data_IF_427525922272
#
_entry.id   IF_427525922272
#
_cell.length_a   1.000
_cell.length_b   1.000
_cell.length_c   1.000
_cell.angle_alpha   90.00
_cell.angle_beta   90.00
_cell.angle_gamma   90.00
#
_symmetry.space_group_name_H-M   'P 1'
#
loop_
_entity.id
_entity.type
_entity.pdbx_description
1 polymer ?
#
# COMPACT_ATOMS: atom_id res chain seq x y z
N UNK A 1 -11.05 3.67 -21.12
CA UNK A 1 -11.31 4.84 -20.71
C UNK A 1 -11.57 4.82 -19.27
N UNK A 2 -12.77 4.68 -18.97
CA UNK A 2 -13.84 4.57 -17.82
C UNK A 2 -13.08 3.57 -17.08
N UNK A 3 -12.88 1.95 -17.56
CA UNK A 3 -11.98 1.56 -16.55
C UNK A 3 -10.60 1.30 -16.48
N UNK A 4 -9.73 1.49 -17.31
CA UNK A 4 -8.98 2.37 -17.14
C UNK A 4 -8.47 3.10 -15.53
N UNK A 5 -9.59 4.24 -15.49
CA UNK A 5 -9.12 5.13 -14.69
C UNK A 5 -10.08 4.83 -13.39
N UNK A 6 -10.82 2.97 -13.19
CA UNK A 6 -11.05 3.14 -12.10
C UNK A 6 -10.05 2.21 -11.63
N UNK A 7 -9.73 1.33 -12.33
CA UNK A 7 -8.38 0.60 -12.38
C UNK A 7 -7.27 1.38 -11.33
N UNK A 8 -6.86 2.71 -11.74
CA UNK A 8 -6.06 3.34 -11.24
C UNK A 8 -6.74 4.15 -10.25
N UNK A 9 -7.88 4.40 -9.66
CA UNK A 9 -8.54 4.87 -8.17
C UNK A 9 -8.19 3.82 -7.26
N UNK A 10 -8.39 2.19 -8.15
CA UNK A 10 -8.15 1.38 -7.10
C UNK A 10 -6.96 1.03 -6.88
N UNK A 11 -5.57 1.44 -7.36
CA UNK A 11 -4.50 0.85 -7.26
C UNK A 11 -3.83 2.64 -6.12
N UNK A 12 -4.37 3.58 -6.27
CA UNK A 12 -4.22 4.19 -5.99
C UNK A 12 -4.82 4.57 -4.06
N UNK A 13 -6.03 4.14 -4.16
CA UNK A 13 -6.56 3.45 -2.87
C UNK A 13 -6.07 2.83 -1.88
N UNK A 14 -5.62 1.50 -2.75
CA UNK A 14 -4.93 0.43 -1.61
C UNK A 14 -3.36 0.82 -1.37
N UNK A 15 -2.57 1.57 -2.12
CA UNK A 15 -1.65 2.30 -1.91
C UNK A 15 -1.67 2.81 -1.04
N UNK A 16 -2.89 4.12 -0.59
CA UNK A 16 -2.86 4.78 0.83
C UNK A 16 -3.32 4.32 1.58
N UNK A 17 -4.01 2.76 1.93
CA UNK A 17 -4.21 1.93 2.78
C UNK A 17 -2.79 1.40 3.46
N UNK A 18 -2.11 0.80 2.64
CA UNK A 18 -0.85 0.76 2.46
C UNK A 18 0.18 1.62 3.75
N UNK A 19 0.32 3.05 2.62
CA UNK A 19 0.71 4.11 3.68
C UNK A 19 0.20 4.63 4.85
N UNK A 20 -0.90 4.30 5.36
CA UNK A 20 -1.51 4.75 6.13
C UNK A 20 -1.22 3.74 7.26
N UNK A 21 -0.96 2.83 7.15
CA UNK A 21 -0.25 1.26 8.15
C UNK A 21 -2.19 0.85 8.39
N UNK A 22 -3.55 1.59 7.49
CA UNK A 22 -4.39 0.40 7.16
C UNK A 22 -4.54 -0.93 7.10
N UNK A 23 -3.49 -0.87 6.30
CA UNK A 23 -3.06 -2.22 5.67
C UNK A 23 -1.61 -2.60 5.95
N UNK A 24 -1.06 -3.73 6.33
CA UNK A 24 0.74 -3.92 6.38
C UNK A 24 0.89 -3.67 5.14
N UNK A 25 2.16 -3.82 4.52
CA UNK A 25 3.06 -3.40 3.78
C UNK A 25 3.61 -4.69 3.89
N UNK A 26 3.23 -5.89 3.82
CA UNK A 26 3.51 -7.30 3.00
C UNK A 26 2.58 -7.86 1.79
N UNK A 27 3.37 -8.64 1.36
CA UNK A 27 3.06 -9.42 -0.06
C UNK A 27 1.97 -10.22 -0.30
N UNK A 28 0.67 -9.83 -0.47
CA UNK A 28 -0.45 -10.70 -0.87
C UNK A 28 -1.14 -10.64 -1.76
N UNK A 29 -1.94 -11.46 -1.76
CA UNK A 29 -2.93 -11.87 -3.12
C UNK A 29 -2.89 -13.01 -3.95
N UNK A 30 -3.71 -12.97 -4.95
CA UNK A 30 -4.45 -12.11 -5.52
C UNK A 30 -5.82 -12.07 -4.29
N UNK A 31 -6.35 -10.79 -3.94
CA UNK A 31 -8.03 -10.56 -2.95
C UNK A 31 -8.43 -9.89 -3.73
N UNK A 32 -10.15 -10.44 -3.99
CA UNK A 32 -11.00 -9.75 -4.35
C UNK A 32 -11.47 -8.51 -3.94
N UNK A 33 -12.01 -7.43 -4.41
CA UNK A 33 -12.26 -6.23 -3.48
C UNK A 33 -13.64 -6.62 -2.95
N UNK A 34 -14.03 -5.57 -1.63
CA UNK A 34 -15.40 -5.94 -1.14
C UNK A 34 -16.06 -5.43 -2.10
N UNK A 35 -17.46 -5.66 -2.10
CA UNK A 35 -18.48 -5.11 -3.33
C UNK A 35 -18.86 -3.36 -2.60
N UNK A 36 -18.39 -3.60 -1.80
CA UNK A 36 -18.40 -1.73 -1.67
C UNK A 36 -17.73 -0.95 -1.95
N UNK A 37 -16.38 -1.52 -2.54
CA UNK A 37 -14.92 -0.75 -2.86
C UNK A 37 -14.91 -1.04 -4.42
N UNK A 38 -15.32 -2.29 -4.86
CA UNK A 38 -15.36 -2.27 -6.79
C UNK A 38 -16.37 -3.18 -6.99
N UNK A 39 -17.10 -3.04 -8.24
CA UNK A 39 -17.75 -4.36 -8.65
C UNK A 39 -17.33 -5.48 -8.68
N UNK A 40 -17.85 -6.35 -9.00
CA UNK A 40 -17.19 -7.81 -9.00
C UNK A 40 -16.54 -7.96 -9.69
N UNK A 41 -15.61 -8.67 -9.56
CA UNK A 41 -14.48 -9.31 -11.03
C UNK A 41 -13.08 -8.41 -10.48
N UNK A 42 -13.42 -7.59 -9.74
CA UNK A 42 -11.66 -6.66 -9.98
C UNK A 42 -10.98 -7.21 -8.16
N UNK A 43 -9.55 -7.90 -8.42
CA UNK A 43 -9.11 -7.94 -7.24
C UNK A 43 -7.83 -7.39 -7.27
N UNK A 44 -6.83 -7.38 -6.37
CA UNK A 44 -5.64 -6.92 -6.12
C UNK A 44 -4.89 -7.65 -5.72
N UNK A 45 -3.11 -7.19 -5.75
CA UNK A 45 -2.12 -7.81 -5.60
C UNK A 45 -1.39 -7.12 -5.22
N UNK A 46 -0.58 -6.70 -3.64
CA UNK A 46 0.19 -6.32 -3.04
C UNK A 46 1.88 -7.25 -3.27
N UNK A 47 2.39 -6.38 -3.89
CA UNK A 47 4.36 -7.24 -4.10
C UNK A 47 5.03 -6.11 -3.09
N UNK A 48 5.57 -6.72 -1.98
CA UNK A 48 6.80 -5.58 -1.44
C UNK A 48 7.82 -6.29 -1.14
N UNK A 49 9.12 -5.91 -1.36
CA UNK A 49 10.58 -6.28 -1.25
C UNK A 49 11.48 -5.08 -0.76
N UNK A 50 11.66 -5.70 0.62
CA UNK A 50 13.02 -4.75 0.97
C UNK A 50 14.11 -4.31 -0.43
N UNK A 51 14.24 -2.73 0.08
CA UNK A 51 15.43 -2.37 -1.40
C UNK A 51 16.83 -2.17 -0.41
N UNK A 52 16.51 -2.33 1.04
CA UNK A 52 17.86 -2.21 1.65
C UNK A 52 18.33 -3.42 3.09
N UNK A 53 19.16 -3.90 3.43
CA UNK A 53 19.72 -4.41 4.23
C UNK A 53 18.81 -4.76 5.60
N UNK A 54 18.30 -3.71 6.31
CA UNK A 54 17.72 -3.27 7.51
C UNK A 54 16.00 -3.35 7.20
N UNK A 55 15.54 -3.44 5.62
CA UNK A 55 14.41 -3.80 5.48
C UNK A 55 13.31 -1.98 6.02
N UNK A 56 13.88 -1.25 5.92
CA UNK A 56 13.40 0.42 6.38
C UNK A 56 13.24 0.42 5.12
N UNK A 57 13.67 0.42 3.73
CA UNK A 57 12.89 1.04 2.49
C UNK A 57 12.45 -0.41 2.15
N UNK A 58 11.12 -0.19 1.41
CA UNK A 58 10.79 -0.83 0.54
C UNK A 58 9.99 -0.22 -0.57
N UNK A 59 10.27 -1.21 -1.26
CA UNK A 59 9.76 -1.21 -3.16
C UNK A 59 8.21 -1.68 -3.01
N UNK A 60 7.05 -1.23 -3.28
CA UNK A 60 5.91 -1.57 -3.52
C UNK A 60 5.16 -1.53 -4.47
N UNK A 61 4.60 -2.91 -5.00
CA UNK A 61 3.88 -2.55 -6.32
C UNK A 61 2.42 -3.37 -5.87
N UNK A 62 2.03 -2.26 -6.09
CA UNK A 62 0.17 -2.37 -6.05
C UNK A 62 -0.38 -2.67 -7.49
N UNK A 63 -0.94 -4.02 -7.70
CA UNK A 63 -1.35 -4.43 -9.49
C UNK A 63 -3.31 -4.59 -8.82
N UNK A 64 -4.06 -3.55 -9.63
CA UNK A 64 -5.11 -4.21 -9.49
C UNK A 64 -5.50 -4.73 -10.96
N UNK A 65 -6.15 -5.75 -11.44
CA UNK A 65 -6.78 -6.21 -12.45
C UNK A 65 -8.45 -6.96 -12.11
N UNK A 66 -8.62 -6.52 -13.63
CA UNK A 66 -10.36 -6.73 -13.62
C UNK A 66 -10.50 -8.26 -14.84
N UNK A 67 -10.62 -9.33 -13.68
CA UNK A 67 -10.90 -10.78 -14.09
C UNK A 67 -12.14 -10.54 -15.25
N UNK A 68 -11.96 -10.87 -16.36
CA UNK A 68 -13.68 -11.51 -16.80
C UNK A 68 -13.43 -12.59 -17.40
N UNK A 69 -14.99 -13.43 -17.06
CA UNK A 69 -15.08 -14.55 -17.10
C UNK A 69 -15.52 -15.36 -18.49
N UNK A 70 -15.49 -14.27 -19.62
CA UNK A 70 -15.39 -14.35 -21.35
C UNK A 70 -13.89 -15.25 -21.75
N UNK A 71 -12.83 -14.85 -21.04
CA UNK A 71 -12.03 -15.19 -21.56
C UNK A 71 -10.78 -14.42 -22.22
N UNK A 72 -11.49 -13.34 -21.77
CA UNK A 72 -10.34 -12.08 -22.17
C UNK A 72 -9.48 -11.22 -22.04
N UNK A 73 -8.46 -10.80 -22.02
CA UNK A 73 -7.22 -10.24 -21.59
C UNK A 73 -7.50 -9.42 -20.69
N UNK A 74 -7.15 -9.88 -19.14
CA UNK A 74 -7.51 -8.97 -17.68
C UNK A 74 -7.04 -7.76 -18.09
N UNK A 75 -7.34 -6.60 -17.70
CA UNK A 75 -7.44 -5.01 -17.75
C UNK A 75 -6.61 -5.47 -16.35
N UNK A 76 -5.02 -5.16 -16.48
CA UNK A 76 -4.67 -4.67 -15.59
C UNK A 76 -3.85 -3.22 -15.11
N UNK A 77 -3.84 -2.49 -14.10
CA UNK A 77 -3.36 -1.24 -13.90
C UNK A 77 -1.96 -1.68 -12.69
N UNK A 78 -1.15 -1.07 -12.25
CA UNK A 78 -0.11 -1.28 -11.48
C UNK A 78 0.77 -0.15 -10.93
N UNK A 79 0.62 0.49 -9.68
CA UNK A 79 1.53 1.46 -9.28
C UNK A 79 2.79 0.66 -8.58
N UNK A 80 3.67 1.14 -8.96
CA UNK A 80 5.08 0.98 -8.24
C UNK A 80 5.62 2.56 -7.76
N UNK A 81 6.15 2.23 -6.15
CA UNK A 81 6.45 2.92 -5.23
C UNK A 81 7.20 2.57 -4.57
N UNK A 82 8.37 3.73 -3.79
CA UNK A 82 9.55 3.60 -2.83
C UNK A 82 8.86 4.17 -1.05
N UNK A 83 8.85 3.33 -0.20
CA UNK A 83 8.27 3.91 1.11
C UNK A 83 8.67 3.68 2.18
N UNK A 84 9.45 4.28 2.91
CA UNK A 84 9.30 3.87 4.44
C UNK A 84 8.78 2.90 5.14
N UNK A 85 8.96 1.65 5.46
CA UNK A 85 8.09 0.93 6.14
C UNK A 85 7.20 1.25 7.01
N UNK A 86 5.99 1.41 7.07
CA UNK A 86 4.54 2.49 7.51
C UNK A 86 4.60 1.89 8.90
N UNK A 87 5.36 0.89 9.12
CA UNK A 87 4.93 0.46 10.58
C UNK A 87 6.19 0.90 11.67
N UNK A 88 7.49 1.28 10.74
CA UNK A 88 8.49 1.98 11.29
C UNK A 88 8.39 3.87 11.73
N UNK A 89 7.70 4.02 10.46
CA UNK A 89 7.47 5.66 10.69
C UNK A 89 6.51 5.67 11.41
N UNK A 90 5.12 4.68 12.34
CA UNK A 90 4.53 4.78 12.90
C UNK A 90 5.05 4.59 14.51
N UNK A 91 5.59 4.16 14.73
CA UNK A 91 6.34 3.88 15.94
C UNK A 91 6.76 4.82 16.97
N UNK A 92 6.65 4.85 18.39
CA UNK A 92 5.98 5.75 19.11
C UNK A 92 7.61 6.70 19.57
N UNK A 93 8.50 5.72 19.20
CA UNK A 93 9.69 6.02 19.56
C UNK A 93 10.16 7.72 19.07
N UNK A 94 9.89 7.74 17.93
CA UNK A 94 9.77 9.10 17.06
C UNK A 94 9.19 10.34 17.65
N UNK A 95 8.93 10.25 18.57
CA UNK A 95 8.05 11.27 19.31
C UNK A 95 8.87 11.62 20.90
N UNK A 96 9.62 10.83 21.27
CA UNK A 96 10.30 10.86 22.94
C UNK A 96 11.11 11.93 22.70
N UNK A 97 12.18 11.68 21.61
CA UNK A 97 13.32 12.77 21.81
C UNK A 97 13.04 14.33 21.99
N UNK A 98 11.58 14.49 21.39
CA UNK A 98 11.23 15.99 21.81
C UNK A 98 10.77 16.30 23.39
N UNK A 99 9.79 15.30 23.92
CA UNK A 99 10.08 15.23 25.32
C UNK A 99 10.48 15.61 26.14
N UNK A 100 12.37 14.61 25.92
CA UNK A 100 13.28 14.56 26.23
C UNK A 100 14.66 15.91 26.59
N UNK A 101 14.06 16.44 24.98
CA UNK A 101 14.81 17.69 24.63
C UNK A 101 13.91 19.11 25.41
N UNK A 102 12.82 18.83 26.07
CA UNK A 102 12.37 19.68 26.84
C UNK A 102 12.55 19.69 28.17
N UNK A 103 12.52 18.67 28.52
CA UNK A 103 13.06 18.57 29.54
C UNK A 103 14.55 18.62 30.45
N UNK A 104 15.58 18.66 29.29
CA UNK A 104 16.92 18.97 29.97
C UNK A 104 16.87 20.54 29.72
N UNK A 105 16.31 21.31 29.20
CA UNK A 105 16.12 22.91 28.99
C UNK A 105 15.33 23.37 30.16
N UNK A 106 14.67 22.81 30.88
CA UNK A 106 14.06 22.70 32.30
C UNK A 106 15.11 22.92 33.47
N UNK A 107 16.03 21.79 33.55
CA UNK A 107 16.95 21.48 34.16
C UNK A 107 18.36 22.10 34.34
#
# INVERSE_FOLDING_TARGET
AQIETTAQFLCESKLGEIKSGAQPAESIGPIPFEQYEAPSGWQYTVMSQPVDDTGTLLNIVVMVEQVTTDGSDPIRFQLVTWMIDPSIELSPDSNKTITELLQQLES
#
